data_IF_450214101858
#
_entry.id   IF_450214101858
#
_cell.length_a   1.000
_cell.length_b   1.000
_cell.length_c   1.000
_cell.angle_alpha   90.00
_cell.angle_beta   90.00
_cell.angle_gamma   90.00
#
_symmetry.space_group_name_H-M   'P 1'
#
loop_
_entity.id
_entity.type
_entity.pdbx_description
1 polymer ?
#
# COMPACT_ATOMS: atom_id res chain seq x y z
N UNK A 1 -11.36 -11.30 -7.36
CA UNK A 1 -10.76 -12.41 -6.72
C UNK A 1 -11.91 -13.17 -6.58
N UNK A 2 -11.87 -14.55 -6.52
CA UNK A 2 -13.06 -15.88 -5.56
C UNK A 2 -13.21 -15.06 -4.37
N UNK A 3 -14.40 -15.42 -4.36
CA UNK A 3 -14.93 -15.10 -2.28
C UNK A 3 -14.27 -16.30 -1.88
N UNK A 4 -13.93 -17.76 -2.05
CA UNK A 4 -12.58 -17.94 -1.00
C UNK A 4 -11.61 -17.49 -0.92
N UNK A 5 -10.76 -16.80 -2.02
CA UNK A 5 -9.40 -16.51 -2.57
C UNK A 5 -9.75 -15.28 -1.30
N UNK A 6 -10.81 -14.60 -1.04
CA UNK A 6 -11.13 -13.61 -0.56
C UNK A 6 -11.02 -13.67 0.79
N UNK A 7 -11.61 -14.66 1.30
CA UNK A 7 -11.81 -15.17 2.73
C UNK A 7 -10.19 -15.63 3.13
N UNK A 8 -9.85 -16.24 2.18
CA UNK A 8 -8.40 -16.97 2.44
C UNK A 8 -7.38 -16.17 3.10
N UNK A 9 -7.62 -14.75 1.94
CA UNK A 9 -6.47 -13.71 2.22
C UNK A 9 -6.75 -12.69 3.46
N UNK A 10 -8.21 -12.42 3.41
CA UNK A 10 -8.76 -12.20 5.10
C UNK A 10 -8.34 -12.35 6.01
N UNK A 11 -8.40 -13.75 5.86
CA UNK A 11 -7.90 -14.46 7.34
C UNK A 11 -6.69 -14.49 7.63
N UNK A 12 -5.44 -14.53 6.64
CA UNK A 12 -4.24 -14.87 6.55
C UNK A 12 -4.02 -13.14 7.28
N UNK A 13 -4.31 -12.39 6.84
CA UNK A 13 -3.98 -10.76 7.09
C UNK A 13 -4.11 -10.38 8.35
N UNK A 14 -5.45 -11.22 8.95
CA UNK A 14 -6.34 -10.94 10.17
C UNK A 14 -5.74 -11.79 11.30
N UNK A 15 -4.82 -12.72 11.00
CA UNK A 15 -3.68 -13.43 11.92
C UNK A 15 -2.39 -12.89 11.77
N UNK A 16 -1.84 -11.51 11.18
CA UNK A 16 -1.06 -11.48 11.29
C UNK A 16 0.08 -11.97 10.28
N UNK A 17 -0.36 -12.34 9.35
CA UNK A 17 -0.34 -12.93 7.81
C UNK A 17 0.35 -12.06 6.68
N UNK A 18 1.51 -12.48 6.10
CA UNK A 18 1.54 -11.60 4.69
C UNK A 18 1.55 -12.28 3.55
N UNK A 19 0.57 -11.06 2.73
CA UNK A 19 0.52 -11.76 1.19
C UNK A 19 1.45 -11.01 0.13
N UNK A 20 1.28 -11.68 -1.28
CA UNK A 20 1.62 -10.82 -2.45
C UNK A 20 0.49 -11.24 -3.14
N UNK A 21 -0.20 -9.65 -3.69
CA UNK A 21 -1.24 -9.95 -4.67
C UNK A 21 -0.96 -8.48 -5.53
N UNK A 22 -1.86 -8.83 -6.49
CA UNK A 22 -1.73 -7.77 -7.83
C UNK A 22 -2.27 -6.77 -7.46
N UNK A 23 -1.28 -5.33 -7.99
CA UNK A 23 -1.84 -3.85 -7.70
C UNK A 23 -2.05 -3.24 -9.59
N UNK A 24 -2.15 -2.01 -9.30
CA UNK A 24 -2.44 -1.45 -10.70
C UNK A 24 -1.06 -1.65 -11.64
N UNK A 25 -0.12 -2.33 -11.45
CA UNK A 25 1.06 -1.84 -12.41
C UNK A 25 2.20 -3.19 -11.87
N UNK A 26 1.97 -3.60 -10.68
CA UNK A 26 2.91 -4.84 -10.11
C UNK A 26 1.94 -5.88 -8.80
N UNK A 27 3.05 -6.95 -8.50
CA UNK A 27 2.54 -6.89 -7.50
C UNK A 27 3.66 -6.48 -6.29
N UNK A 28 2.42 -6.74 -5.39
CA UNK A 28 2.82 -6.00 -3.98
C UNK A 28 2.74 -7.22 -2.64
N UNK A 29 3.26 -6.70 -1.65
CA UNK A 29 2.92 -7.66 -0.33
C UNK A 29 2.33 -6.58 0.37
N UNK A 30 1.54 -7.63 1.47
CA UNK A 30 0.20 -6.42 1.99
C UNK A 30 0.31 -7.29 2.86
N UNK A 31 -0.11 -6.74 4.30
CA UNK A 31 -0.66 -7.24 5.84
C UNK A 31 -1.07 -6.22 6.52
N UNK A 32 -1.66 -6.95 7.60
CA UNK A 32 -1.95 -5.12 8.67
C UNK A 32 -1.32 -4.72 8.57
N UNK A 33 -1.21 -3.13 8.52
CA UNK A 33 -0.39 -2.56 9.35
C UNK A 33 -0.26 -1.78 10.80
N UNK A 34 -1.42 -2.35 11.45
CA UNK A 34 -1.08 -2.37 12.80
C UNK A 34 0.01 -3.51 13.43
N UNK A 35 -0.23 -4.59 12.29
CA UNK A 35 0.64 -5.67 13.09
C UNK A 35 2.36 -5.78 13.16
N UNK A 36 2.76 -5.35 14.01
CA UNK A 36 4.79 -5.25 14.15
C UNK A 36 5.26 -6.42 13.10
N UNK A 37 5.05 -7.83 13.25
CA UNK A 37 5.96 -9.20 12.99
C UNK A 37 5.63 -8.95 11.81
N UNK A 38 4.23 -8.71 10.80
CA UNK A 38 3.92 -8.66 9.52
C UNK A 38 5.07 -7.23 9.11
N UNK A 39 4.97 -6.40 9.91
CA UNK A 39 5.85 -5.28 8.86
C UNK A 39 7.27 -5.68 9.10
N UNK A 40 7.55 -6.05 10.35
CA UNK A 40 9.03 -6.43 10.34
C UNK A 40 9.34 -7.37 8.86
N UNK A 41 8.48 -8.75 8.84
CA UNK A 41 8.65 -9.41 8.06
C UNK A 41 8.70 -9.09 6.69
N UNK A 42 7.65 -8.00 6.40
CA UNK A 42 7.88 -7.63 4.77
C UNK A 42 8.85 -6.79 4.80
N UNK A 43 9.67 -5.60 5.43
CA UNK A 43 10.86 -5.58 5.77
C UNK A 43 12.41 -6.71 5.31
N UNK A 44 11.86 -7.61 5.87
CA UNK A 44 13.01 -8.29 5.55
C UNK A 44 13.18 -9.18 4.29
N UNK A 45 11.86 -9.69 3.95
CA UNK A 45 11.72 -10.21 2.60
C UNK A 45 12.16 -9.01 1.40
N UNK A 46 11.90 -7.79 1.73
CA UNK A 46 12.80 -6.96 0.98
C UNK A 46 14.01 -6.46 0.71
N UNK A 47 14.57 -6.36 1.92
CA UNK A 47 15.65 -6.36 2.05
C UNK A 47 16.01 -4.83 3.13
N UNK A 48 14.67 -4.42 3.03
CA UNK A 48 14.61 -2.67 3.83
C UNK A 48 14.91 -2.05 4.58
N UNK A 49 15.48 -1.43 4.31
CA UNK A 49 15.56 -0.37 5.76
C UNK A 49 14.74 0.08 6.27
N UNK A 50 14.23 -0.08 7.53
CA UNK A 50 13.34 0.54 8.26
C UNK A 50 12.81 2.29 8.11
N UNK A 51 13.80 2.51 7.83
CA UNK A 51 14.13 4.61 8.01
C UNK A 51 13.04 4.68 6.38
N UNK A 52 12.73 4.05 5.47
CA UNK A 52 12.24 4.12 4.51
C UNK A 52 10.82 3.89 4.37
N UNK A 53 10.36 3.07 5.75
CA UNK A 53 8.44 3.25 5.71
C UNK A 53 8.32 2.98 4.69
N UNK A 54 6.74 2.17 4.63
CA UNK A 54 5.81 1.60 4.07
C UNK A 54 4.34 2.51 3.85
N UNK A 55 4.15 2.13 2.63
CA UNK A 55 2.62 2.41 1.89
C UNK A 55 1.80 2.01 2.70
N UNK A 56 0.73 2.78 2.88
CA UNK A 56 -0.62 1.61 2.95
C UNK A 56 -1.64 2.39 2.04
N UNK A 57 -2.50 1.24 1.82
CA UNK A 57 -3.56 1.22 0.82
C UNK A 57 -4.64 1.20 1.39
N UNK A 58 -6.29 1.72 0.52
CA UNK A 58 -7.11 1.69 1.33
C UNK A 58 -8.33 2.29 0.16
N UNK A 59 -9.15 1.91 0.19
CA UNK A 59 -10.66 1.96 -1.05
C UNK A 59 -11.15 2.99 -0.44
N UNK A 60 -11.56 3.56 1.40
CA UNK A 60 -12.67 4.68 1.66
C UNK A 60 -11.61 5.13 2.81
N UNK A 61 -12.04 6.13 2.91
CA UNK A 61 -11.44 7.34 3.96
C UNK A 61 -11.72 7.09 5.55
N UNK A 62 -12.19 6.22 5.92
CA UNK A 62 -12.87 6.01 7.03
C UNK A 62 -11.77 4.74 7.52
N UNK A 63 -11.20 4.00 6.79
CA UNK A 63 -10.03 2.86 6.79
C UNK A 63 -8.53 3.85 7.25
N UNK A 64 -8.43 4.88 6.69
CA UNK A 64 -6.89 5.64 6.73
C UNK A 64 -7.30 6.60 8.07
N UNK A 65 -8.13 6.75 8.47
CA UNK A 65 -8.20 7.57 9.57
C UNK A 65 -7.03 7.27 11.26
N UNK A 66 -7.57 6.22 11.63
CA UNK A 66 -7.21 5.93 12.49
C UNK A 66 -5.22 6.19 12.45
N UNK A 67 -4.44 6.91 11.34
CA UNK A 67 -2.92 6.68 10.64
C UNK A 67 -2.72 8.03 10.78
N UNK A 68 -4.08 9.09 10.70
CA UNK A 68 -3.40 10.51 9.97
C UNK A 68 -4.39 11.10 11.50
N UNK A 69 -2.95 12.20 12.09
CA UNK A 69 -3.39 13.68 12.56
C UNK A 69 -3.94 14.74 11.92
N UNK A 70 -5.55 14.56 11.85
CA UNK A 70 -6.39 15.67 11.45
C UNK A 70 -6.22 17.01 11.89
N UNK A 71 -5.68 17.20 13.05
CA UNK A 71 -5.37 18.40 13.84
C UNK A 71 -4.15 19.23 12.66
N UNK A 72 -3.44 18.16 12.29
CA UNK A 72 -2.08 18.96 11.45
C UNK A 72 -2.76 19.53 10.30
N UNK A 73 -3.78 19.20 9.46
CA UNK A 73 -4.57 19.23 8.60
C UNK A 73 -5.49 20.09 8.29
N UNK A 74 -5.24 21.29 7.38
CA UNK A 74 -6.76 22.28 6.91
C UNK A 74 -7.82 21.82 6.45
N UNK A 75 -8.94 22.33 6.63
CA UNK A 75 -10.19 21.56 5.76
C UNK A 75 -10.17 21.94 3.78
N UNK A 76 -9.06 22.90 3.76
CA UNK A 76 -8.27 22.91 2.53
C UNK A 76 -7.90 22.53 1.86
N UNK A 77 -7.17 21.74 2.54
CA UNK A 77 -5.95 20.38 2.37
C UNK A 77 -6.33 19.39 2.21
N UNK A 78 -7.56 19.17 2.78
CA UNK A 78 -8.04 17.73 3.09
C UNK A 78 -9.24 17.42 1.88
N UNK A 79 -9.97 18.69 1.14
CA UNK A 79 -10.41 18.94 0.21
C UNK A 79 -9.42 18.40 -0.88
N UNK A 80 -8.53 19.29 -1.02
CA UNK A 80 -7.52 18.70 -2.42
C UNK A 80 -7.49 17.69 -2.24
N UNK A 81 -6.77 17.07 -1.42
CA UNK A 81 -6.87 15.75 -0.90
C UNK A 81 -7.44 14.53 -1.38
N UNK A 82 -8.82 14.57 -0.79
CA UNK A 82 -9.66 14.41 -1.13
C UNK A 82 -11.03 14.00 -2.64
N UNK A 83 -10.88 15.21 -3.24
CA UNK A 83 -11.43 15.74 -4.58
C UNK A 83 -10.95 14.52 -5.49
N UNK A 84 -9.48 14.29 -5.25
CA UNK A 84 -9.27 13.70 -6.67
C UNK A 84 -9.04 11.92 -6.21
N UNK A 85 -9.33 11.64 -5.56
CA UNK A 85 -9.67 10.28 -4.78
C UNK A 85 -11.02 9.33 -5.66
N UNK A 86 -10.57 8.17 -5.91
CA UNK A 86 -9.42 7.53 -5.66
C UNK A 86 -8.53 7.58 -7.25
N UNK A 87 -7.20 7.90 -6.92
CA UNK A 87 -6.61 8.10 -8.15
C UNK A 87 -4.55 7.44 -7.81
N UNK A 88 -4.13 8.00 -9.21
CA UNK A 88 -2.84 7.16 -9.11
C UNK A 88 -1.64 8.31 -8.50
N UNK A 89 -1.91 8.81 -6.93
CA UNK A 89 -1.09 9.43 -6.36
C UNK A 89 -1.10 9.08 -4.84
N UNK A 90 -0.31 8.96 -4.54
CA UNK A 90 0.09 8.80 -2.60
C UNK A 90 0.25 9.96 -1.81
N UNK A 91 -0.50 10.27 -1.32
CA UNK A 91 0.05 11.28 -0.37
C UNK A 91 0.59 11.33 1.06
N UNK A 92 1.57 12.17 1.30
CA UNK A 92 2.54 11.62 2.28
C UNK A 92 1.62 13.14 3.54
N UNK A 93 0.90 12.54 4.45
CA UNK A 93 -0.05 13.28 5.33
C UNK A 93 0.69 13.13 6.83
N UNK A 94 0.51 13.81 7.52
CA UNK A 94 0.62 14.20 8.99
C UNK A 94 -0.01 12.80 9.83
N UNK A 95 1.08 11.97 10.52
CA UNK A 95 0.72 10.38 10.66
C UNK A 95 0.23 10.92 12.34
N UNK A 96 -0.50 10.25 11.94
CA UNK A 96 -1.19 9.98 14.36
C UNK A 96 0.28 9.19 15.16
N UNK A 97 -0.51 9.81 16.46
CA UNK A 97 0.56 9.26 16.97
C UNK A 97 0.64 7.47 17.71
N UNK A 98 -0.89 7.06 17.02
CA UNK A 98 -0.92 5.43 17.38
C UNK A 98 -0.24 4.88 15.97
N UNK A 99 0.28 5.21 14.59
CA UNK A 99 0.57 4.53 13.71
C UNK A 99 2.38 4.23 13.94
N UNK A 100 2.14 3.28 13.89
CA UNK A 100 3.61 2.51 13.72
C UNK A 100 5.05 3.12 13.21
N UNK A 101 5.57 2.90 13.99
CA UNK A 101 7.26 3.95 13.65
C UNK A 101 7.64 2.74 12.19
N UNK A 102 7.58 1.57 12.14
CA UNK A 102 7.95 1.15 10.81
C UNK A 102 6.94 1.36 9.87
N UNK A 103 5.98 2.32 9.72
CA UNK A 103 5.39 2.21 8.99
C UNK A 103 5.77 3.90 8.45
N UNK A 104 5.76 4.53 9.23
CA UNK A 104 6.65 6.18 9.45
C UNK A 104 7.92 5.88 9.04
N UNK A 105 8.52 4.98 8.87
CA UNK A 105 9.98 4.86 8.76
C UNK A 105 10.95 6.20 10.13
N UNK A 106 10.07 6.26 10.98
CA UNK A 106 10.50 7.00 11.97
C UNK A 106 10.58 8.37 12.14
N UNK A 107 9.43 9.13 10.67
CA UNK A 107 9.07 10.29 10.25
C UNK A 107 7.76 10.87 11.21
N UNK A 108 7.18 12.11 11.16
CA UNK A 108 5.86 12.63 11.67
C UNK A 108 5.09 12.22 10.59
N UNK A 109 5.15 11.78 9.65
CA UNK A 109 4.38 11.36 8.29
C UNK A 109 3.83 10.03 7.76
N UNK A 110 3.00 9.34 7.29
CA UNK A 110 2.61 8.65 6.78
C UNK A 110 2.41 8.98 4.98
N UNK A 111 2.79 7.65 4.33
CA UNK A 111 2.32 7.42 2.60
C UNK A 111 0.88 6.47 2.73
N UNK A 112 -0.13 7.45 2.68
CA UNK A 112 -1.28 6.78 1.89
C UNK A 112 -1.65 7.00 0.51
N UNK A 113 -1.81 6.22 -0.32
CA UNK A 113 -2.88 6.05 -1.14
C UNK A 113 -4.16 5.41 -2.01
N UNK A 114 -5.10 6.02 -2.33
CA UNK A 114 -6.95 5.24 -2.40
C UNK A 114 -6.32 4.94 -3.73
N UNK A 115 -6.68 3.47 -3.64
CA UNK A 115 -6.47 2.35 -4.80
C UNK A 115 -7.80 2.48 -5.68
N UNK A 116 -8.23 2.54 -6.64
CA UNK A 116 -9.44 1.54 -7.25
C UNK A 116 -9.35 0.65 -7.95
N UNK A 117 -7.66 0.02 -8.13
CA UNK A 117 -7.41 -1.22 -8.44
C UNK A 117 -8.49 -2.22 -7.53
N UNK A 118 -9.24 -2.93 -8.21
CA UNK A 118 -10.55 -4.24 -7.66
C UNK A 118 -9.70 -4.99 -6.85
N UNK A 119 -8.67 -5.86 -6.66
CA UNK A 119 -8.02 -6.53 -5.59
C UNK A 119 -7.78 -5.49 -4.58
N UNK A 120 -7.20 -4.72 -4.57
CA UNK A 120 -7.57 -3.92 -3.26
C UNK A 120 -8.28 -3.40 -2.85
N UNK A 121 -9.26 -2.54 -3.50
CA UNK A 121 -10.47 -2.45 -2.90
C UNK A 121 -11.79 -3.77 -1.96
N UNK A 122 -11.64 -5.20 -2.99
CA UNK A 122 -12.37 -6.16 -2.36
C UNK A 122 -11.22 -6.34 -0.70
N UNK A 123 -10.19 -6.72 -1.04
CA UNK A 123 -9.57 -6.66 0.17
C UNK A 123 -9.67 -5.29 1.76
N UNK A 124 -9.76 -4.59 1.21
CA UNK A 124 -9.91 -3.10 1.97
C UNK A 124 -10.97 -3.08 2.55
N UNK A 125 -12.31 -3.49 1.82
CA UNK A 125 -13.71 -3.28 2.27
C UNK A 125 -14.04 -4.93 2.77
N UNK A 126 -13.77 -5.90 2.53
CA UNK A 126 -13.79 -7.07 3.53
C UNK A 126 -13.21 -7.09 4.47
N UNK A 127 -11.94 -6.60 4.89
CA UNK A 127 -10.98 -6.18 6.11
C UNK A 127 -12.10 -4.98 7.01
N UNK A 128 -12.71 -4.24 6.23
CA UNK A 128 -12.93 -3.06 6.35
C UNK A 128 -11.70 -1.83 7.23
N UNK A 129 -10.48 -2.45 6.45
CA UNK A 129 -9.69 -1.53 7.12
C UNK A 129 -8.37 -1.24 5.61
N UNK A 130 -7.59 -0.84 6.07
CA UNK A 130 -6.29 -0.21 5.19
C UNK A 130 -5.68 -1.36 5.08
N UNK A 131 -4.81 -1.42 4.12
CA UNK A 131 -3.71 -2.98 3.89
C UNK A 131 -2.46 -1.81 3.45
N UNK A 132 -1.06 -3.04 4.02
CA UNK A 132 0.52 -2.48 3.42
C UNK A 132 0.17 -2.85 2.15
N UNK A 133 0.85 -2.04 1.55
CA UNK A 133 1.03 -2.08 -0.15
C UNK A 133 2.49 -1.42 -0.51
N UNK A 134 3.32 -2.62 -0.55
CA UNK A 134 4.88 -2.30 -1.17
C UNK A 134 4.83 -3.15 -2.25
N UNK A 135 5.95 -2.89 -2.90
CA UNK A 135 6.21 -3.53 -4.33
C UNK A 135 6.84 -4.69 -3.90
N UNK A 136 6.36 -6.16 -4.92
CA UNK A 136 7.38 -7.35 -4.68
C UNK A 136 8.36 -7.57 -5.17
N UNK A 137 9.53 -7.27 -4.39
CA UNK A 137 11.02 -7.00 -4.93
C UNK A 137 11.38 -6.92 -3.85
N UNK A 138 13.00 -7.34 -4.02
CA UNK A 138 14.49 -7.16 -2.78
C UNK A 138 14.67 -5.47 -3.59
N UNK A 139 15.33 -4.72 -2.22
CA UNK A 139 15.37 -2.90 -2.61
C UNK A 139 16.36 -3.08 -3.66
N UNK A 140 16.10 -2.41 -4.37
CA UNK A 140 16.84 -2.23 -5.92
C UNK A 140 16.85 -3.28 -7.10
N UNK A 141 15.70 -3.75 -7.30
CA UNK A 141 15.65 -4.77 -8.40
C UNK A 141 14.25 -4.33 -8.58
N UNK A 142 13.81 -4.84 -9.95
CA UNK A 142 12.59 -4.75 -10.55
C UNK A 142 11.54 -5.32 -9.79
N UNK A 143 9.96 -4.78 -9.85
CA UNK A 143 9.12 -5.58 -8.77
C UNK A 143 8.57 -6.52 -10.41
N UNK A 144 8.16 -7.71 -9.86
CA UNK A 144 7.79 -8.49 -10.42
C UNK A 144 6.23 -8.23 -10.38
N UNK A 145 5.47 -8.54 -11.86
CA UNK A 145 4.02 -8.57 -12.67
C UNK A 145 3.56 -10.02 -12.80
N UNK A 146 3.98 -10.50 -12.60
CA UNK A 146 3.35 -12.21 -13.25
C UNK A 146 3.36 -12.99 -11.75
N UNK A 147 2.16 -13.55 -11.49
CA UNK A 147 2.38 -14.43 -10.35
C UNK A 147 2.77 -15.29 -9.88
N UNK A 148 3.45 -16.24 -11.14
CA UNK A 148 4.16 -16.98 -11.26
C UNK A 148 5.67 -17.06 -10.99
N UNK A 149 6.29 -15.90 -11.14
CA UNK A 149 7.36 -15.86 -10.66
C UNK A 149 7.35 -15.13 -9.21
N UNK A 150 6.48 -14.64 -9.32
CA UNK A 150 6.15 -13.80 -7.32
C UNK A 150 6.12 -15.24 -6.55
N UNK A 151 5.64 -16.56 -7.31
CA UNK A 151 5.74 -17.66 -6.31
C UNK A 151 6.91 -18.25 -6.35
N UNK A 152 7.65 -18.56 -6.87
CA UNK A 152 8.98 -19.19 -7.32
C UNK A 152 9.81 -18.12 -6.37
N UNK A 153 10.16 -16.94 -6.62
CA UNK A 153 10.87 -15.91 -6.05
C UNK A 153 10.79 -15.32 -4.39
N UNK A 154 9.12 -15.89 -3.93
CA UNK A 154 8.87 -14.65 -2.69
C UNK A 154 8.21 -15.82 -1.84
N UNK A 155 7.30 -17.33 -2.85
CA UNK A 155 6.03 -18.01 -2.23
C UNK A 155 6.74 -18.97 -0.91
N UNK A 156 7.64 -18.61 -0.50
CA UNK A 156 7.91 -19.80 0.90
C UNK A 156 8.33 -18.67 1.56
N UNK A 157 8.29 -17.31 1.22
CA UNK A 157 8.69 -16.44 2.32
C UNK A 157 7.31 -15.18 2.60
N UNK A 158 6.12 -15.86 2.44
CA UNK A 158 4.41 -15.11 1.99
C UNK A 158 3.98 -16.38 2.32
N UNK A 159 2.59 -16.14 3.15
CA UNK A 159 1.47 -17.08 3.17
C UNK A 159 0.47 -17.12 2.47
N UNK A 160 0.76 -16.15 1.38
CA UNK A 160 -0.34 -16.61 -0.24
C UNK A 160 0.04 -15.61 -1.15
N UNK A 161 0.17 -15.99 -1.87
CA UNK A 161 0.41 -15.24 -3.34
C UNK A 161 -0.64 -15.70 -4.31
N UNK A 162 -1.89 -14.22 -4.40
CA UNK A 162 -2.90 -13.94 -4.61
C UNK A 162 -2.94 -14.51 -6.67
N UNK A 163 -3.49 -15.44 -6.85
CA UNK A 163 -2.94 -16.08 -8.84
C UNK A 163 -4.08 -15.17 -9.74
N UNK A 164 -3.93 -13.81 -9.88
CA UNK A 164 -4.70 -12.74 -10.32
C UNK A 164 -3.68 -11.96 -11.50
N UNK A 165 -4.01 -11.37 -12.19
CA UNK A 165 -3.65 -10.56 -13.21
C UNK A 165 -2.83 -9.17 -12.86
N UNK A 166 -1.74 -8.63 -12.82
CA UNK A 166 -1.60 -6.83 -12.71
C UNK A 166 -2.59 -6.00 -13.71
N UNK A 167 -2.97 -5.07 -12.85
CA UNK A 167 -3.55 -3.52 -13.83
C UNK A 167 -2.34 -3.29 -15.09
N UNK A 168 -3.44 -2.94 -15.76
CA UNK A 168 -2.53 -1.81 -16.77
C UNK A 168 -1.70 -0.87 -16.97
N UNK A 169 -1.42 -0.33 -15.65
CA UNK A 169 -0.84 0.92 -15.26
C UNK A 169 0.62 0.22 -15.38
N UNK A 170 1.42 1.72 -15.76
CA UNK A 170 2.58 1.10 -16.43
C UNK A 170 3.61 1.70 -15.18
N UNK A 171 3.59 1.73 -14.61
CA UNK A 171 4.35 2.85 -13.37
C UNK A 171 4.02 3.23 -12.02
N UNK A 172 5.04 3.19 -10.86
CA UNK A 172 4.56 3.45 -10.02
C UNK A 172 3.32 4.91 -9.65
N UNK A 173 3.13 5.00 -9.30
CA UNK A 173 2.60 6.14 -8.39
C UNK A 173 3.14 7.86 -7.99
N UNK A 174 2.53 8.82 -8.73
CA UNK A 174 3.35 10.01 -8.05
C UNK A 174 2.94 9.73 -6.43
N UNK A 175 3.99 10.30 -5.72
CA UNK A 175 4.22 10.29 -4.16
C UNK A 175 3.98 12.11 -3.91
N UNK A 176 3.03 12.50 -3.30
CA UNK A 176 3.30 14.50 -3.09
C UNK A 176 3.00 14.27 -1.71
N UNK A 177 3.47 15.22 -1.17
CA UNK A 177 3.15 15.96 0.13
C UNK A 177 2.18 16.66 0.38
N UNK A 178 0.90 15.88 0.75
CA UNK A 178 -0.22 17.00 1.09
C UNK A 178 -0.04 18.11 1.90
N UNK A 179 0.37 19.01 2.71
CA UNK A 179 0.79 20.41 2.97
C UNK A 179 1.41 21.17 2.39
N UNK A 180 2.35 20.76 1.80
CA UNK A 180 2.90 21.53 1.16
C UNK A 180 2.80 21.43 -0.60
N UNK A 181 2.02 20.42 -1.33
CA UNK A 181 1.90 20.34 -2.94
C UNK A 181 2.95 19.49 -3.61
N UNK A 182 4.03 19.52 -2.51
CA UNK A 182 5.21 19.30 -3.31
C UNK A 182 5.58 18.14 -3.73
N UNK A 183 5.99 17.82 -5.02
CA UNK A 183 6.32 16.30 -6.02
C UNK A 183 7.68 15.69 -5.43
N UNK A 184 7.06 14.48 -4.19
CA UNK A 184 8.70 13.80 -4.17
C UNK A 184 9.45 13.07 -4.68
N UNK A 185 8.07 12.32 -5.95
CA UNK A 185 8.56 11.20 -6.75
C UNK A 185 7.49 11.65 -8.10
N UNK A 186 7.99 11.95 -9.15
CA UNK A 186 6.91 12.05 -10.49
C UNK A 186 6.52 10.70 -10.49
N UNK A 187 5.28 10.50 -10.98
CA UNK A 187 4.65 9.37 -12.08
C UNK A 187 5.05 9.18 -13.01
N UNK A 188 5.31 8.43 -13.59
CA UNK A 188 4.92 8.61 -15.40
C UNK A 188 3.95 8.60 -15.73
N UNK A 189 3.51 9.82 -16.54
CA UNK A 189 1.86 9.52 -17.06
C UNK A 189 2.12 8.77 -18.45
N UNK A 190 1.17 8.36 -19.23
CA UNK A 190 0.85 8.35 -20.45
C UNK A 190 1.02 9.41 -21.06
N UNK A 191 1.78 9.51 -21.66
CA UNK A 191 1.41 10.91 -22.92
C UNK A 191 0.32 10.29 -23.64
N UNK A 192 -0.85 10.43 -23.69
CA UNK A 192 -2.22 10.52 -24.18
C UNK A 192 -1.97 11.18 -25.51
N UNK A 193 -0.99 11.03 -26.14
CA UNK A 193 -1.05 11.36 -27.99
C UNK A 193 -2.14 11.47 -28.58
#
# INVERSE_FOLDING_TARGET
MTNEELDKASSIIKNGGVIAYPTESVFGFGCDPLNQSALERILKIKERAPSKGLIIVASKLNQIMPFIDMSKISGEIWEKVTCVLPGPITYILPASGKTPKLLRGGRDTIAIRFSSNSTICELCDYLNMAIVSTSSNLSGKDPLREYLKVEEEFGNLVDLVVHENVGEEPTPTEIRDALTGKIIRKGIRKNNG
#
